data_IF_791778136665
#
_entry.id   IF_791778136665
#
_cell.length_a   1.000
_cell.length_b   1.000
_cell.length_c   1.000
_cell.angle_alpha   90.00
_cell.angle_beta   90.00
_cell.angle_gamma   90.00
#
_symmetry.space_group_name_H-M   'P 1'
#
loop_
_entity.id
_entity.type
_entity.pdbx_description
1 polymer ?
#
# COMPACT_ATOMS: atom_id res chain seq x y z
N UNK A 1 3.80 22.16 -6.90
CA UNK A 1 4.61 21.71 -5.25
C UNK A 1 4.42 20.27 -4.80
N UNK A 2 5.54 19.77 -4.21
CA UNK A 2 4.90 18.82 -3.67
C UNK A 2 4.93 18.86 -1.83
N UNK A 3 3.77 18.43 -1.05
CA UNK A 3 3.14 18.57 -0.55
C UNK A 3 2.87 17.15 0.74
N UNK A 4 3.06 17.47 2.33
CA UNK A 4 2.67 16.23 2.60
C UNK A 4 1.32 15.97 3.60
N UNK A 5 1.05 14.95 3.61
CA UNK A 5 -0.64 14.83 4.47
C UNK A 5 -0.63 13.17 4.85
N UNK A 6 -1.30 13.51 5.94
CA UNK A 6 -1.88 11.83 6.61
C UNK A 6 -2.84 11.27 5.88
N UNK A 7 -2.62 10.22 5.28
CA UNK A 7 -4.05 9.25 5.24
C UNK A 7 -4.44 7.75 5.67
N UNK A 8 -5.36 7.39 5.48
CA UNK A 8 -5.77 6.07 6.18
C UNK A 8 -5.50 5.34 5.25
N UNK A 9 -5.73 3.94 6.13
CA UNK A 9 -5.62 2.54 5.21
C UNK A 9 -7.27 2.17 5.12
N UNK A 10 -7.49 2.28 3.69
CA UNK A 10 -8.94 2.03 3.59
C UNK A 10 -9.36 0.37 3.52
N UNK A 11 -8.33 0.18 2.51
CA UNK A 11 -8.27 -1.75 2.33
C UNK A 11 -6.74 -2.08 2.03
N UNK A 12 -6.71 -3.25 2.57
CA UNK A 12 -5.60 -4.15 2.08
C UNK A 12 -6.22 -5.03 1.27
N UNK A 13 -5.45 -5.56 0.33
CA UNK A 13 -6.11 -6.81 -0.56
C UNK A 13 -4.93 -7.83 -1.36
N UNK A 14 -4.54 -8.56 -0.84
CA UNK A 14 -3.60 -9.67 -0.78
C UNK A 14 -3.63 -10.35 -2.24
N UNK A 15 -2.41 -10.08 -2.95
CA UNK A 15 -2.94 -10.12 -4.90
C UNK A 15 -2.22 -12.13 -4.47
N UNK A 16 -3.01 -13.14 -4.29
CA UNK A 16 -2.86 -14.34 -4.37
C UNK A 16 -2.47 -14.81 -5.20
N UNK A 17 -2.89 -14.26 -6.44
CA UNK A 17 -2.51 -14.46 -7.78
C UNK A 17 -1.18 -14.86 -8.52
N UNK A 18 0.17 -13.53 -7.44
CA UNK A 18 1.03 -13.52 -7.88
C UNK A 18 1.98 -13.69 -6.55
N UNK A 19 2.09 -15.25 -6.52
CA UNK A 19 3.06 -16.05 -5.40
C UNK A 19 4.42 -16.12 -5.72
N UNK A 20 5.10 -15.39 -4.48
CA UNK A 20 7.14 -14.98 -4.22
C UNK A 20 7.64 -16.43 -3.83
N UNK A 21 8.05 -17.24 -3.73
CA UNK A 21 8.46 -18.23 -2.92
C UNK A 21 9.94 -17.59 -2.81
N UNK A 22 10.26 -17.57 -1.25
CA UNK A 22 11.47 -16.81 -0.72
C UNK A 22 12.39 -18.23 -0.24
N UNK A 23 12.22 -19.95 -0.47
CA UNK A 23 12.84 -20.14 -0.02
C UNK A 23 13.26 -21.40 -1.57
N UNK A 24 14.59 -21.98 -1.72
CA UNK A 24 15.12 -22.61 -3.01
C UNK A 24 14.08 -24.30 -3.00
N UNK A 25 13.86 -24.45 -1.71
CA UNK A 25 13.46 -25.40 -1.38
C UNK A 25 11.94 -25.65 -0.46
N UNK A 26 10.97 -26.11 -1.35
CA UNK A 26 9.57 -26.41 -0.57
C UNK A 26 9.10 -27.66 0.00
N UNK A 27 8.95 -27.79 1.16
CA UNK A 27 8.23 -29.04 1.61
C UNK A 27 6.88 -29.16 1.82
N UNK A 28 5.85 -27.97 1.26
CA UNK A 28 4.40 -28.23 0.86
C UNK A 28 4.14 -26.71 0.19
N UNK A 29 3.01 -26.27 -0.24
CA UNK A 29 2.58 -25.38 -1.08
C UNK A 29 2.94 -24.29 -0.51
N UNK A 30 2.30 -23.59 0.85
CA UNK A 30 2.66 -22.52 0.76
C UNK A 30 4.11 -22.16 2.17
N UNK A 31 4.60 -23.12 1.53
CA UNK A 31 6.11 -22.80 2.34
C UNK A 31 7.00 -22.13 2.16
N UNK A 32 7.39 -21.45 2.97
CA UNK A 32 8.01 -19.78 2.10
C UNK A 32 7.38 -19.51 1.34
N UNK A 33 5.92 -19.27 0.90
CA UNK A 33 5.03 -18.56 -0.03
C UNK A 33 4.83 -16.79 0.63
N UNK A 34 5.39 -15.93 0.00
CA UNK A 34 4.91 -14.59 0.20
C UNK A 34 3.85 -13.74 -0.87
N UNK A 35 3.02 -13.15 -0.34
CA UNK A 35 2.04 -12.50 -1.33
C UNK A 35 2.47 -11.19 -1.42
N UNK A 36 2.53 -10.65 -2.60
CA UNK A 36 2.45 -8.81 -2.52
C UNK A 36 0.68 -8.20 -1.98
N UNK A 37 0.94 -7.15 -1.59
CA UNK A 37 -0.70 -6.38 -1.26
C UNK A 37 -0.52 -5.22 -2.10
N UNK A 38 -1.96 -5.38 -2.36
CA UNK A 38 -2.08 -3.52 -2.41
C UNK A 38 -3.06 -2.83 -1.59
N UNK A 39 -2.24 -1.78 -0.93
CA UNK A 39 -3.56 -1.20 -0.11
C UNK A 39 -3.86 0.30 -0.71
N UNK A 40 -5.01 0.65 -0.16
CA UNK A 40 -5.84 1.60 -0.40
C UNK A 40 -5.64 2.40 0.64
N UNK A 41 -5.22 4.11 0.56
CA UNK A 41 -5.37 4.54 1.38
C UNK A 41 -6.39 5.96 1.17
N UNK A 42 -6.91 6.66 1.79
CA UNK A 42 -8.01 7.51 2.06
C UNK A 42 -7.20 8.96 2.62
N UNK A 43 -6.91 9.94 1.71
CA UNK A 43 -6.63 11.47 2.28
C UNK A 43 -7.42 12.43 2.10
N UNK A 44 -7.54 13.40 2.30
CA UNK A 44 -8.42 14.40 2.38
C UNK A 44 -7.84 15.89 2.35
N UNK A 45 -7.98 16.70 1.49
CA UNK A 45 -6.94 17.49 0.81
C UNK A 45 -8.29 18.93 1.18
N UNK A 46 -8.76 19.66 2.44
CA UNK A 46 -9.42 20.85 2.41
C UNK A 46 -10.62 20.14 2.13
N UNK A 47 -11.91 20.57 1.67
CA UNK A 47 -12.99 19.92 1.88
C UNK A 47 -13.14 18.36 1.18
N UNK A 48 -12.11 18.09 0.29
CA UNK A 48 -12.15 17.00 -0.97
C UNK A 48 -11.41 15.87 -0.35
N UNK A 49 -12.03 14.63 -0.52
CA UNK A 49 -11.38 13.45 -0.34
C UNK A 49 -10.63 12.72 -1.53
N UNK A 50 -9.93 12.43 -1.41
CA UNK A 50 -8.69 11.45 -2.48
C UNK A 50 -8.75 9.74 -1.78
N UNK A 51 -8.31 9.28 -2.75
CA UNK A 51 -7.80 7.94 -2.98
C UNK A 51 -6.32 7.43 -3.73
N UNK A 52 -5.32 6.80 -3.25
CA UNK A 52 -4.24 6.62 -3.62
C UNK A 52 -4.02 5.17 -3.24
N UNK A 53 -3.07 4.31 -4.11
CA UNK A 53 -3.19 3.10 -4.07
C UNK A 53 -1.63 2.59 -4.25
N UNK A 54 -0.94 1.82 -3.26
CA UNK A 54 0.59 1.28 -3.46
C UNK A 54 0.62 0.07 -3.45
N UNK A 55 1.51 -0.50 -4.34
CA UNK A 55 1.79 -1.91 -4.37
C UNK A 55 3.13 -2.32 -3.27
N UNK A 56 2.95 -3.43 -2.23
CA UNK A 56 3.52 -3.78 -1.48
C UNK A 56 4.05 -4.95 -1.81
N UNK A 57 5.62 -5.01 -2.69
CA UNK A 57 5.96 -6.09 -2.62
C UNK A 57 6.12 -7.55 -1.27
N UNK A 58 5.85 -8.36 -1.94
CA UNK A 58 5.64 -9.56 -1.15
C UNK A 58 7.37 -9.72 -0.34
N UNK A 59 6.76 -9.93 1.43
CA UNK A 59 7.49 -10.08 2.04
C UNK A 59 7.88 -8.38 2.69
N UNK A 60 7.36 -7.50 2.12
CA UNK A 60 7.69 -6.49 2.69
C UNK A 60 6.46 -6.27 4.09
N UNK A 61 6.53 -5.34 5.00
CA UNK A 61 5.81 -5.57 5.83
C UNK A 61 4.26 -4.59 5.30
N UNK A 62 3.32 -4.67 5.87
CA UNK A 62 2.12 -4.42 5.21
C UNK A 62 1.76 -3.93 6.31
N UNK A 63 1.20 -2.32 6.34
CA UNK A 63 0.54 -2.01 7.29
C UNK A 63 -1.07 -1.92 7.40
N UNK A 64 -1.66 -1.97 8.55
CA UNK A 64 -3.09 -2.83 8.95
C UNK A 64 -4.12 -1.30 8.44
N UNK A 65 -5.33 -1.99 8.10
CA UNK A 65 -6.56 -1.16 7.75
C UNK A 65 -6.73 -0.08 8.93
N UNK A 66 -6.70 0.69 8.83
CA UNK A 66 -6.60 1.68 9.53
C UNK A 66 -5.85 2.93 10.65
N UNK A 67 -4.65 2.12 9.86
CA UNK A 67 -3.42 3.01 10.40
C UNK A 67 -2.79 3.70 9.30
N UNK A 68 -2.69 5.03 10.01
CA UNK A 68 -2.41 6.49 9.48
C UNK A 68 -1.20 6.31 9.03
N UNK A 69 -1.21 6.80 7.55
CA UNK A 69 0.51 6.58 6.86
C UNK A 69 0.51 8.24 5.86
N UNK A 70 1.68 9.13 6.33
CA UNK A 70 2.06 9.41 5.28
C UNK A 70 2.01 9.77 3.82
N UNK A 71 1.35 10.51 3.20
CA UNK A 71 0.66 10.85 1.58
C UNK A 71 1.68 11.83 0.93
N UNK A 72 2.43 12.03 0.35
CA UNK A 72 3.04 13.17 -0.67
C UNK A 72 1.86 13.01 -1.87
N UNK A 73 1.43 14.56 -2.02
CA UNK A 73 0.76 15.06 -3.04
C UNK A 73 1.20 16.26 -3.55
N UNK A 74 1.11 16.06 -5.53
CA UNK A 74 1.01 17.59 -5.98
C UNK A 74 0.18 18.34 -5.70
N UNK A 75 0.56 19.32 -5.32
CA UNK A 75 -0.56 20.82 -4.77
C UNK A 75 -1.75 21.17 -6.28
N UNK A 76 -1.03 21.31 -7.00
CA UNK A 76 -1.14 21.36 -8.82
C UNK A 76 -1.96 20.26 -9.03
N UNK A 77 -2.38 19.21 -9.01
CA UNK A 77 -2.93 17.81 -8.60
C UNK A 77 -2.84 16.90 -7.87
N UNK A 78 -3.57 16.98 -6.80
CA UNK A 78 -3.47 15.93 -5.57
C UNK A 78 -3.72 14.39 -6.05
N UNK A 79 -4.28 14.19 -7.19
CA UNK A 79 -4.85 13.33 -7.31
C UNK A 79 -3.41 12.00 -7.86
N UNK A 80 -2.50 13.12 -7.98
CA UNK A 80 -0.63 12.39 -8.08
C UNK A 80 -0.40 12.26 -6.56
N UNK A 81 -0.15 11.19 -5.66
CA UNK A 81 -0.23 10.96 -4.66
C UNK A 81 1.09 10.06 -4.73
N UNK A 82 1.75 9.66 -4.17
CA UNK A 82 2.77 8.54 -3.46
C UNK A 82 2.71 8.54 -1.66
N UNK A 83 2.65 7.25 -1.67
CA UNK A 83 2.56 6.95 -0.38
C UNK A 83 3.54 6.15 0.33
N UNK A 84 4.43 6.87 1.21
CA UNK A 84 5.56 6.51 1.73
C UNK A 84 5.37 5.42 2.81
N UNK A 85 6.10 4.10 3.01
CA UNK A 85 6.06 3.31 4.19
C UNK A 85 7.44 3.19 5.10
#
# INVERSE_FOLDING_TARGET
>A
MEKETTGTVISVTKQWWLKVNRKPVRTHAMDGAAFPHIIKVKYTIGVKDYTCQKWIGAGNKIPDKGTTIKVIYCEDKPSKARIEL
#
